data_IF_595212806269
#
_entry.id   IF_595212806269
#
_cell.length_a   1.000
_cell.length_b   1.000
_cell.length_c   1.000
_cell.angle_alpha   90.00
_cell.angle_beta   90.00
_cell.angle_gamma   90.00
#
_symmetry.space_group_name_H-M   'P 1'
#
loop_
_entity.id
_entity.type
_entity.pdbx_description
1 polymer ?
#
# COMPACT_ATOMS: atom_id res chain seq x y z
N UNK A 1 -0.44 -6.87 0.94
CA UNK A 1 0.42 -5.96 1.88
C UNK A 1 -0.47 -5.25 2.19
N UNK A 2 -1.56 -4.26 1.42
CA UNK A 2 -2.54 -3.47 1.92
C UNK A 2 -3.50 -3.61 3.55
N UNK A 3 -3.90 -4.89 3.63
CA UNK A 3 -4.29 -5.27 4.71
C UNK A 3 -3.19 -5.22 5.52
N UNK A 4 -2.17 -5.80 5.83
CA UNK A 4 -1.27 -5.51 6.78
C UNK A 4 -0.69 -4.33 7.14
N UNK A 5 -0.40 -2.99 6.14
CA UNK A 5 -0.15 -2.01 6.25
C UNK A 5 -1.22 -1.45 7.02
N UNK A 6 -2.11 -1.54 6.50
CA UNK A 6 -3.61 -1.02 7.83
C UNK A 6 -3.55 -1.32 8.94
N UNK A 7 -3.33 -2.96 9.07
CA UNK A 7 -3.06 -3.02 10.36
C UNK A 7 -1.85 -2.67 11.13
N UNK A 8 -0.97 -2.11 10.86
CA UNK A 8 -0.15 -1.66 10.69
C UNK A 8 -0.24 0.03 11.28
N UNK A 9 -0.66 0.64 10.54
CA UNK A 9 -1.16 1.91 11.07
C UNK A 9 -2.46 2.15 11.95
N UNK A 10 -3.25 1.07 12.17
CA UNK A 10 -4.10 1.16 13.01
C UNK A 10 -3.79 1.06 14.45
N UNK A 11 -2.61 0.09 14.77
CA UNK A 11 -1.81 -0.08 15.45
C UNK A 11 -0.64 0.85 16.09
N UNK A 12 -0.30 1.72 15.43
CA UNK A 12 0.40 3.30 15.51
C UNK A 12 -0.58 4.35 15.75
N UNK A 13 -1.42 4.61 15.60
CA UNK A 13 -3.37 5.51 15.24
C UNK A 13 -4.09 4.81 15.91
N UNK A 14 -4.02 4.33 17.52
CA UNK A 14 -5.95 3.73 17.62
C UNK A 14 -7.05 4.91 17.33
N UNK A 15 -7.82 4.27 17.50
CA UNK A 15 -8.98 5.06 16.97
C UNK A 15 -9.28 5.89 16.00
N UNK A 16 -8.05 6.24 15.28
CA UNK A 16 -8.34 7.19 13.84
C UNK A 16 -8.54 5.83 12.62
N UNK A 17 -9.31 5.34 12.57
CA UNK A 17 -9.49 4.45 11.55
C UNK A 17 -9.12 4.90 9.93
N UNK A 18 -9.74 6.06 9.76
CA UNK A 18 -9.69 7.15 8.55
C UNK A 18 -8.18 7.46 8.09
N UNK A 19 -7.42 8.20 9.33
CA UNK A 19 -6.27 8.58 9.12
C UNK A 19 -4.80 7.46 8.93
N UNK A 20 -5.44 6.28 9.76
CA UNK A 20 -4.42 4.80 9.57
C UNK A 20 -4.90 4.55 7.57
N UNK A 21 -6.22 4.62 7.34
CA UNK A 21 -6.68 4.09 6.46
C UNK A 21 -5.48 4.76 5.11
N UNK A 22 -5.18 6.07 4.94
CA UNK A 22 -4.93 7.25 4.36
C UNK A 22 -3.47 7.25 4.59
N UNK A 23 -2.69 6.76 5.44
CA UNK A 23 -1.52 6.65 5.60
C UNK A 23 -1.15 4.87 5.23
N UNK A 24 -2.07 3.95 5.44
CA UNK A 24 -1.82 3.03 4.89
C UNK A 24 -1.63 2.56 3.23
N UNK A 25 -2.84 3.36 2.68
CA UNK A 25 -2.99 3.74 1.41
C UNK A 25 -1.91 4.27 0.82
N UNK A 26 -1.51 5.65 1.31
CA UNK A 26 -0.14 6.53 0.92
C UNK A 26 1.06 5.25 1.08
N UNK A 27 1.18 4.42 1.90
CA UNK A 27 2.52 3.51 1.97
C UNK A 27 1.75 2.42 1.10
N UNK A 28 0.96 1.65 0.28
CA UNK A 28 1.01 0.91 -0.46
C UNK A 28 1.14 1.39 -1.86
N UNK A 29 1.08 2.83 -2.35
CA UNK A 29 1.08 3.45 -3.24
C UNK A 29 3.02 3.70 -3.66
N UNK A 30 3.71 4.15 -2.45
CA UNK A 30 4.86 4.47 -2.38
C UNK A 30 5.86 3.22 -2.79
N UNK A 31 5.91 2.05 -1.48
CA UNK A 31 6.06 0.87 -1.62
C UNK A 31 6.22 0.43 -3.28
N UNK A 32 4.40 0.35 -3.66
CA UNK A 32 4.56 -0.49 -4.97
C UNK A 32 5.22 0.33 -5.96
N UNK A 33 4.79 1.39 -6.30
CA UNK A 33 5.46 2.35 -7.40
C UNK A 33 6.78 2.55 -7.00
N UNK A 34 7.32 2.86 -5.80
CA UNK A 34 9.04 2.68 -5.25
C UNK A 34 9.95 2.06 -5.73
N UNK A 35 9.54 0.26 -5.74
CA UNK A 35 10.14 -0.70 -6.17
C UNK A 35 10.10 -0.48 -7.92
N UNK A 36 9.10 -0.49 -8.28
CA UNK A 36 9.02 -0.50 -9.75
C UNK A 36 10.02 0.62 -10.29
N UNK A 37 10.54 1.93 -10.09
CA UNK A 37 10.73 3.31 -10.22
C UNK A 37 12.16 3.02 -9.93
N UNK A 38 12.34 2.69 -8.78
CA UNK A 38 14.07 1.85 -8.78
C UNK A 38 14.43 1.05 -9.36
N UNK A 39 13.59 -0.21 -9.77
CA UNK A 39 13.83 -0.55 -11.14
C UNK A 39 14.08 -0.37 -12.09
N UNK A 40 13.40 0.61 -12.54
CA UNK A 40 13.76 1.31 -13.78
C UNK A 40 15.24 1.97 -13.65
N UNK A 41 15.15 2.94 -12.42
CA UNK A 41 16.52 3.86 -12.44
C UNK A 41 17.62 3.20 -12.20
N UNK A 42 17.78 2.15 -11.56
CA UNK A 42 18.79 1.46 -11.24
C UNK A 42 19.43 0.11 -12.75
N UNK A 43 18.60 -0.20 -12.98
CA UNK A 43 18.32 -1.33 -13.92
C UNK A 43 18.63 -2.85 -12.65
N UNK A 44 17.93 -2.92 -11.67
CA UNK A 44 18.12 -3.73 -10.94
C UNK A 44 16.52 -4.15 -10.85
N UNK A 45 16.38 -5.27 -11.22
CA UNK A 45 15.08 -6.31 -11.08
C UNK A 45 14.32 -5.81 -12.44
N UNK A 46 13.49 -5.96 -12.83
CA UNK A 46 12.79 -6.01 -13.86
C UNK A 46 11.36 -4.93 -13.40
N UNK A 47 11.60 -4.41 -14.79
CA UNK A 47 10.87 -2.93 -14.26
C UNK A 47 9.41 -3.24 -14.95
N UNK A 48 8.29 -3.62 -14.62
CA UNK A 48 6.93 -3.51 -15.13
C UNK A 48 5.89 -2.92 -14.13
N UNK A 49 5.26 -1.89 -14.69
CA UNK A 49 4.87 -1.03 -14.32
C UNK A 49 3.13 -1.70 -14.16
N UNK A 50 2.99 -2.73 -15.10
CA UNK A 50 1.70 -3.70 -14.44
C UNK A 50 1.69 -3.64 -12.41
N UNK A 51 2.95 -4.42 -12.33
CA UNK A 51 3.03 -5.20 -11.10
C UNK A 51 2.55 -4.21 -9.82
N UNK A 52 3.11 -2.82 -9.95
CA UNK A 52 2.74 -1.55 -9.22
C UNK A 52 1.16 -0.91 -9.63
N UNK A 53 0.64 -1.70 -10.57
CA UNK A 53 -0.28 -1.17 -10.67
C UNK A 53 -1.86 -2.50 -10.14
N UNK A 54 -1.15 -3.58 -10.00
CA UNK A 54 -1.98 -4.77 -9.55
C UNK A 54 -1.74 -4.96 -8.00
N UNK A 55 -0.50 -4.25 -7.65
CA UNK A 55 -0.65 -4.22 -5.82
C UNK A 55 -0.85 -3.07 -5.18
N UNK A 56 -1.34 -2.10 -6.34
CA UNK A 56 -2.12 -0.86 -5.70
C UNK A 56 -3.56 -1.43 -5.78
N UNK A 57 -3.96 -1.54 -6.50
CA UNK A 57 -5.64 -2.67 -7.08
C UNK A 57 -5.60 -3.74 -5.56
N UNK A 58 -4.86 -4.28 -5.81
CA UNK A 58 -4.53 -5.33 -4.41
C UNK A 58 -5.23 -4.68 -2.46
N UNK A 59 -3.89 -3.72 -2.61
CA UNK A 59 -3.66 -2.83 -2.27
C UNK A 59 -4.98 -2.18 -1.21
N UNK A 60 -5.35 -1.64 -2.21
CA UNK A 60 -6.77 -0.59 -2.04
C UNK A 60 -7.79 -1.60 -1.49
N UNK A 61 -8.56 -2.90 -2.14
CA UNK A 61 -9.59 -3.57 -1.44
C UNK A 61 -8.61 -4.23 0.04
N UNK A 62 -7.51 -4.34 0.27
CA UNK A 62 -6.73 -5.00 1.10
C UNK A 62 -7.02 -3.20 2.58
N UNK A 63 -6.75 -2.82 2.46
CA UNK A 63 -7.63 -1.46 3.64
C UNK A 63 -8.93 -1.08 3.70
N UNK A 64 -9.37 -1.48 2.01
CA UNK A 64 -10.96 -0.83 2.10
C UNK A 64 -11.58 -1.88 3.25
N UNK A 65 -11.40 -3.43 3.32
CA UNK A 65 -11.87 -4.34 3.98
C UNK A 65 -11.98 -3.96 5.16
N UNK A 66 -10.33 -3.57 5.42
CA UNK A 66 -10.07 -3.66 7.24
C UNK A 66 -10.75 -2.49 7.55
N UNK A 67 -11.28 -1.12 6.43
CA UNK A 67 -11.69 0.09 6.94
C UNK A 67 -13.29 -0.14 7.24
N UNK A 68 -13.49 -0.77 6.59
CA UNK A 68 -15.20 -1.46 6.49
C UNK A 68 -15.64 -2.22 7.35
N UNK A 69 -14.56 -3.00 7.84
CA UNK A 69 -15.21 -3.97 8.92
C UNK A 69 -15.37 -3.20 10.49
N UNK A 70 -14.97 -1.70 10.77
CA UNK A 70 -15.46 -0.64 12.08
C UNK A 70 -16.49 -0.14 11.68
#
# INVERSE_FOLDING_TARGET
MGAVLQAAMMFLFPGQQMLAGLLAMAAVVAISYGFELFSLITGWGHYDFWDAVASILGGTIGVAVIVGIF
#
